data_IF_995232456468
#
_entry.id   IF_995232456468
#
_cell.length_a   1.000
_cell.length_b   1.000
_cell.length_c   1.000
_cell.angle_alpha   90.00
_cell.angle_beta   90.00
_cell.angle_gamma   90.00
#
_symmetry.space_group_name_H-M   'P 1'
#
loop_
_entity.id
_entity.type
_entity.pdbx_description
1 polymer ?
#
# COMPACT_ATOMS: atom_id res chain seq x y z
N UNK A 1 -0.03 -0.60 -22.85
CA UNK A 1 1.13 -1.12 -22.27
C UNK A 1 2.43 -0.13 -22.56
N UNK A 2 2.96 0.26 -21.54
CA UNK A 2 4.40 1.26 -21.92
C UNK A 2 5.60 -0.01 -21.42
N UNK A 3 6.69 -0.13 -22.04
CA UNK A 3 8.08 -1.55 -21.39
C UNK A 3 9.18 -0.66 -21.43
N UNK A 4 8.94 -0.48 -19.99
CA UNK A 4 10.63 -0.12 -19.55
C UNK A 4 11.53 -1.19 -19.34
N UNK A 5 13.20 -0.74 -19.49
CA UNK A 5 14.03 -1.91 -19.18
C UNK A 5 14.95 -1.38 -18.41
N UNK A 6 15.21 -2.26 -17.39
CA UNK A 6 15.62 -2.18 -16.01
C UNK A 6 16.61 -3.15 -15.86
N UNK A 7 17.78 -2.76 -15.34
CA UNK A 7 18.81 -3.29 -14.36
C UNK A 7 18.31 -4.20 -13.30
N UNK A 8 18.31 -5.21 -13.14
CA UNK A 8 17.91 -5.88 -11.48
C UNK A 8 19.02 -6.88 -11.43
N UNK A 9 19.42 -6.34 -9.85
CA UNK A 9 20.14 -6.96 -9.41
C UNK A 9 19.99 -8.71 -8.97
N UNK A 10 20.76 -9.49 -8.70
CA UNK A 10 20.74 -11.15 -8.77
C UNK A 10 19.66 -11.38 -7.72
N UNK A 11 19.66 -10.58 -6.63
CA UNK A 11 19.21 -11.04 -5.34
C UNK A 11 17.65 -10.45 -5.67
N UNK A 12 17.71 -9.60 -6.09
CA UNK A 12 15.97 -9.38 -6.52
C UNK A 12 15.17 -10.31 -7.97
N UNK A 13 15.96 -10.97 -8.32
CA UNK A 13 15.95 -11.76 -9.41
C UNK A 13 15.46 -13.03 -8.77
N UNK A 14 16.46 -13.72 -7.52
CA UNK A 14 15.76 -15.00 -6.96
C UNK A 14 14.12 -13.99 -6.22
N UNK A 15 14.19 -13.33 -5.80
CA UNK A 15 12.25 -12.76 -5.01
C UNK A 15 11.45 -13.32 -6.23
N UNK A 16 11.56 -12.76 -7.38
CA UNK A 16 10.88 -13.34 -8.72
C UNK A 16 10.41 -14.96 -8.97
N UNK A 17 11.98 -15.67 -8.95
CA UNK A 17 11.45 -16.90 -9.17
C UNK A 17 10.62 -17.53 -7.98
N UNK A 18 10.87 -16.79 -7.48
CA UNK A 18 10.10 -17.79 -5.82
C UNK A 18 8.54 -17.39 -5.72
N UNK A 19 8.45 -16.47 -6.56
CA UNK A 19 6.70 -15.55 -7.12
C UNK A 19 6.16 -16.56 -8.06
N UNK A 20 7.07 -16.72 -9.28
CA UNK A 20 6.86 -17.35 -10.29
C UNK A 20 6.71 -18.87 -10.25
N UNK A 21 7.65 -19.61 -9.26
CA UNK A 21 7.27 -21.34 -8.61
C UNK A 21 5.79 -21.29 -8.23
N UNK A 22 5.60 -20.54 -6.68
CA UNK A 22 4.55 -20.77 -6.24
C UNK A 22 3.58 -20.68 -6.50
N UNK A 23 3.35 -19.61 -8.04
CA UNK A 23 2.16 -19.23 -8.45
C UNK A 23 1.59 -19.57 -9.59
N UNK A 24 3.06 -20.37 -10.37
CA UNK A 24 2.96 -21.08 -11.43
C UNK A 24 2.69 -20.03 -12.46
N UNK A 25 3.61 -18.74 -12.68
CA UNK A 25 2.77 -17.66 -13.43
C UNK A 25 4.50 -17.17 -14.53
N UNK A 26 4.55 -16.49 -15.19
CA UNK A 26 5.65 -16.14 -15.88
C UNK A 26 6.36 -14.71 -15.22
N UNK A 27 7.90 -14.74 -15.54
CA UNK A 27 8.24 -13.24 -14.73
C UNK A 27 7.64 -11.98 -14.96
N UNK A 28 7.16 -12.29 -15.84
CA UNK A 28 6.41 -10.26 -16.40
C UNK A 28 5.68 -9.68 -15.66
N UNK A 29 4.85 -11.38 -14.79
CA UNK A 29 3.76 -10.94 -14.31
C UNK A 29 3.74 -11.29 -12.87
N UNK A 30 4.80 -12.25 -12.14
CA UNK A 30 5.35 -11.97 -10.70
C UNK A 30 6.05 -10.89 -10.89
N UNK A 31 6.80 -10.20 -11.58
CA UNK A 31 7.50 -8.57 -11.70
C UNK A 31 6.38 -7.64 -11.52
N UNK A 32 5.33 -7.57 -12.08
CA UNK A 32 4.19 -6.80 -11.88
C UNK A 32 3.66 -6.61 -10.66
N UNK A 33 3.32 -8.20 -10.49
CA UNK A 33 2.86 -8.21 -9.22
C UNK A 33 3.42 -7.76 -7.65
N UNK A 34 4.61 -8.16 -8.25
CA UNK A 34 5.27 -7.51 -7.08
C UNK A 34 6.16 -6.25 -6.84
N UNK A 35 5.64 -5.43 -8.04
CA UNK A 35 5.28 -3.73 -8.24
C UNK A 35 4.79 -3.40 -7.53
N UNK A 36 3.40 -4.00 -7.68
CA UNK A 36 2.12 -3.69 -7.07
C UNK A 36 2.35 -3.91 -5.90
N UNK A 37 2.57 -4.81 -5.02
CA UNK A 37 2.82 -5.20 -3.39
C UNK A 37 3.37 -4.23 -3.21
N UNK A 38 4.83 -4.04 -3.77
CA UNK A 38 5.68 -3.19 -2.95
C UNK A 38 5.13 -1.72 -3.19
N UNK A 39 4.20 -1.14 -4.07
CA UNK A 39 3.51 -0.05 -3.91
C UNK A 39 2.31 0.54 -3.13
N UNK A 40 1.77 -0.59 -3.18
CA UNK A 40 0.82 -0.63 -1.89
C UNK A 40 1.29 -0.29 -0.31
N UNK A 41 2.61 -1.23 -0.11
CA UNK A 41 2.78 -1.03 1.30
C UNK A 41 3.54 0.44 1.03
N UNK A 42 4.38 0.54 0.21
CA UNK A 42 5.35 1.69 0.25
C UNK A 42 3.96 2.91 0.63
N UNK A 43 2.74 2.93 -0.45
CA UNK A 43 1.56 4.26 0.19
C UNK A 43 1.15 4.08 1.44
N UNK A 44 0.86 2.57 1.90
CA UNK A 44 0.41 2.08 3.50
C UNK A 44 1.42 2.71 4.48
N UNK A 45 3.16 2.88 4.44
CA UNK A 45 3.57 3.31 5.36
C UNK A 45 3.94 4.71 5.39
N UNK A 46 3.53 5.38 4.03
CA UNK A 46 3.42 6.83 3.85
C UNK A 46 2.25 7.30 4.95
N UNK A 47 0.68 6.57 4.89
CA UNK A 47 -0.22 6.40 5.75
C UNK A 47 -0.27 6.17 7.17
N UNK A 48 0.38 5.12 7.33
CA UNK A 48 0.98 5.08 8.95
C UNK A 48 1.60 6.59 9.65
N UNK A 49 2.69 6.72 8.18
CA UNK A 49 3.46 7.79 8.73
C UNK A 49 2.72 9.10 9.14
N UNK A 50 1.59 9.63 8.69
CA UNK A 50 0.85 10.62 8.90
C UNK A 50 1.39 11.70 7.16
N UNK A 51 2.37 10.95 6.74
CA UNK A 51 2.74 11.64 5.33
C UNK A 51 1.92 11.73 4.17
N UNK A 52 0.80 11.43 4.28
CA UNK A 52 -0.91 11.14 3.34
C UNK A 52 -1.52 10.77 4.12
N UNK A 53 -3.25 11.68 3.48
CA UNK A 53 -4.03 11.20 4.17
C UNK A 53 -4.88 10.02 3.67
N UNK A 54 -5.91 9.19 4.13
CA UNK A 54 -6.46 8.29 3.33
C UNK A 54 -6.86 8.66 1.99
N UNK A 55 -7.31 9.10 1.80
CA UNK A 55 -8.31 9.93 1.12
C UNK A 55 -6.84 10.46 -0.47
N UNK A 56 -5.94 10.84 -0.19
CA UNK A 56 -4.16 10.90 -1.00
C UNK A 56 -3.92 9.37 -0.84
N UNK A 57 -3.78 8.55 -0.28
CA UNK A 57 -3.64 6.69 -0.45
C UNK A 57 -4.98 6.29 -1.55
N UNK A 58 -5.84 6.72 -1.38
CA UNK A 58 -6.64 5.75 -2.37
C UNK A 58 -6.54 6.52 -3.78
N UNK A 59 -6.56 7.70 -4.17
CA UNK A 59 -6.17 8.57 -5.67
C UNK A 59 -4.83 7.82 -5.89
N UNK A 60 -3.78 7.73 -5.10
CA UNK A 60 -2.62 6.98 -5.43
C UNK A 60 -2.27 5.54 -5.95
N UNK A 61 -3.47 4.81 -5.12
CA UNK A 61 -3.39 3.75 -5.15
C UNK A 61 -4.63 3.45 -6.55
N UNK A 62 -5.26 4.52 -6.69
CA UNK A 62 -6.41 4.19 -7.97
C UNK A 62 -7.74 3.14 -7.31
N UNK A 63 -7.91 3.32 -5.86
CA UNK A 63 -9.20 2.58 -5.50
C UNK A 63 -10.01 3.65 -5.02
N UNK A 64 -10.86 3.13 -4.46
CA UNK A 64 -12.25 3.89 -2.95
C UNK A 64 -11.54 4.04 -2.02
N UNK A 65 -11.68 5.08 -1.18
CA UNK A 65 -11.21 5.17 0.22
C UNK A 65 -11.75 3.98 0.91
N UNK A 66 -12.78 3.33 0.83
CA UNK A 66 -12.85 1.76 1.73
C UNK A 66 -12.42 0.56 1.12
N UNK A 67 -12.07 1.06 0.05
CA UNK A 67 -11.23 -0.28 -0.76
C UNK A 67 -9.73 -0.37 0.11
N UNK A 68 -8.99 1.08 0.20
CA UNK A 68 -8.20 1.68 0.23
C UNK A 68 -7.95 1.13 2.06
N UNK A 69 -8.83 1.89 2.48
CA UNK A 69 -8.85 1.51 4.14
C UNK A 69 -9.06 -0.25 4.48
N UNK A 70 -9.83 -0.98 3.99
CA UNK A 70 -9.88 -2.26 3.70
C UNK A 70 -8.38 -3.09 3.38
N UNK A 71 -7.33 -2.88 2.73
CA UNK A 71 -6.24 -3.20 1.71
C UNK A 71 -5.50 -2.63 3.33
N UNK A 72 -5.50 -1.80 3.96
CA UNK A 72 -4.56 -1.22 5.24
C UNK A 72 -4.42 -1.70 6.59
N UNK A 73 -5.79 -2.25 6.64
CA UNK A 73 -6.26 -3.04 7.99
C UNK A 73 -5.65 -4.51 7.65
N UNK A 74 -6.30 -4.95 6.52
CA UNK A 74 -5.88 -6.49 6.12
C UNK A 74 -4.22 -6.86 5.83
N UNK A 75 -3.17 -5.54 5.82
CA UNK A 75 -1.96 -5.47 6.13
C UNK A 75 -1.56 -5.58 7.33
N UNK A 76 -2.38 -4.98 8.07
CA UNK A 76 -2.13 -4.29 9.52
C UNK A 76 -1.69 -3.07 9.55
N UNK A 77 -1.47 -2.38 8.34
CA UNK A 77 -1.09 -0.69 8.64
C UNK A 77 -2.72 -0.45 9.32
N UNK A 78 -1.96 -0.05 10.60
CA UNK A 78 -2.65 0.84 11.64
C UNK A 78 -2.62 2.99 10.66
N UNK A 79 -3.90 3.24 10.80
CA UNK A 79 -3.50 4.78 10.65
C UNK A 79 -3.03 5.70 11.73
N UNK A 80 -2.51 6.98 11.15
CA UNK A 80 -1.60 7.86 12.52
C UNK A 80 -3.07 8.25 13.52
N UNK A 81 -4.10 7.78 13.58
CA UNK A 81 -4.86 8.30 14.21
C UNK A 81 -5.18 7.52 15.35
N UNK A 82 -5.55 7.60 16.90
CA UNK A 82 -5.94 6.92 18.00
C UNK A 82 -7.26 7.13 18.28
N UNK A 83 -7.89 6.40 19.41
CA UNK A 83 -9.19 6.43 19.94
C UNK A 83 -9.08 8.39 20.87
N UNK A 84 -8.33 8.48 21.49
CA UNK A 84 -7.58 9.48 21.84
C UNK A 84 -7.97 10.92 20.63
N UNK A 85 -7.51 10.61 19.66
CA UNK A 85 -7.22 11.96 18.69
C UNK A 85 -9.04 11.84 18.31
N UNK A 86 -9.45 10.86 18.14
CA UNK A 86 -11.02 11.02 17.72
C UNK A 86 -12.15 11.90 18.74
N UNK A 87 -11.95 11.46 20.32
CA UNK A 87 -12.55 11.93 21.33
C UNK A 87 -12.46 13.41 21.47
N UNK A 88 -11.03 13.78 21.12
CA UNK A 88 -10.39 14.95 21.19
C UNK A 88 -11.17 15.40 20.05
N UNK A 89 -11.50 14.97 18.74
CA UNK A 89 -12.05 15.37 17.91
C UNK A 89 -13.84 16.12 17.90
N UNK A 90 -14.51 14.67 18.49
CA UNK A 90 -15.24 15.16 19.26
C UNK A 90 -15.79 15.95 20.10
N UNK A 91 -15.39 16.37 21.44
CA UNK A 91 -15.12 17.42 22.38
C UNK A 91 -15.26 18.86 21.98
N UNK A 92 -14.14 18.68 20.64
CA UNK A 92 -14.49 20.24 19.98
C UNK A 92 -15.17 20.30 19.02
N UNK A 93 -16.17 19.41 18.73
CA UNK A 93 -17.01 19.53 18.02
C UNK A 93 -18.31 19.67 18.57
N UNK A 94 -18.55 19.06 19.51
CA UNK A 94 -20.01 19.52 20.43
C UNK A 94 -19.66 20.76 20.72
N UNK A 95 -18.91 20.90 21.76
CA UNK A 95 -18.49 21.90 22.70
C UNK A 95 -18.58 23.50 22.03
N UNK A 96 -18.55 23.76 20.53
CA UNK A 96 -18.47 25.13 19.83
C UNK A 96 -20.24 25.30 20.02
#
# INVERSE_FOLDING_TARGET
>A
MKTKSIRIPKDMMAAIEIVEKEEKIEESTAMRKLIRIGFETYIGNLYKQGKVTLRQAAKLLNLSQIETMNLFFDAGIKGNLDASDVLTSLERFVFK
#
